data_IF_140737670374
#
_entry.id   IF_140737670374
#
_cell.length_a   1.000
_cell.length_b   1.000
_cell.length_c   1.000
_cell.angle_alpha   90.00
_cell.angle_beta   90.00
_cell.angle_gamma   90.00
#
_symmetry.space_group_name_H-M   'P 1'
#
loop_
_entity.id
_entity.type
_entity.pdbx_description
1 polymer ?
#
# COMPACT_ATOMS: atom_id res chain seq x y z
N UNK A 1 -23.48 -3.61 3.13
CA UNK A 1 -22.30 -3.01 2.43
C UNK A 1 -21.68 -2.30 3.42
N UNK A 2 -20.22 -2.36 3.89
CA UNK A 2 -19.60 -1.78 5.34
C UNK A 2 -19.20 -0.20 4.74
N UNK A 3 -19.83 0.50 5.66
CA UNK A 3 -20.51 2.10 5.61
C UNK A 3 -18.74 2.11 5.40
N UNK A 4 -18.16 2.53 4.49
CA UNK A 4 -16.73 3.75 4.43
C UNK A 4 -17.51 4.61 4.91
N UNK A 5 -16.53 4.76 6.22
CA UNK A 5 -16.51 6.17 7.15
C UNK A 5 -15.33 7.00 6.74
N UNK A 6 -15.79 7.93 5.98
CA UNK A 6 -14.77 8.93 5.71
C UNK A 6 -13.73 9.32 6.79
N UNK A 7 -12.30 9.08 6.66
CA UNK A 7 -11.29 9.15 7.92
C UNK A 7 -11.90 10.47 8.25
N UNK A 8 -12.01 10.21 9.60
CA UNK A 8 -11.62 11.65 10.43
C UNK A 8 -10.33 11.35 11.04
N UNK A 9 -9.49 12.11 11.46
CA UNK A 9 -8.45 11.56 12.36
C UNK A 9 -7.32 10.90 11.04
N UNK A 10 -6.41 11.72 11.36
CA UNK A 10 -5.56 13.22 12.06
C UNK A 10 -4.25 13.17 12.02
N UNK A 11 -3.66 11.74 11.57
CA UNK A 11 -2.25 11.73 10.81
C UNK A 11 -2.03 10.92 9.20
N UNK A 12 -2.11 11.95 8.45
CA UNK A 12 -2.51 11.61 7.10
C UNK A 12 -1.68 10.34 6.52
N UNK A 13 -1.94 9.64 5.76
CA UNK A 13 -1.14 8.49 4.74
C UNK A 13 -0.03 8.66 4.12
N UNK A 14 0.63 9.76 4.73
CA UNK A 14 1.89 10.62 3.76
C UNK A 14 3.08 10.13 3.76
N UNK A 15 3.48 9.48 4.72
CA UNK A 15 4.49 8.09 4.46
C UNK A 15 4.35 7.48 3.22
N UNK A 16 3.34 6.63 3.36
CA UNK A 16 2.89 6.11 2.33
C UNK A 16 2.56 6.68 0.62
N UNK A 17 1.94 7.21 0.89
CA UNK A 17 1.85 8.66 -0.17
C UNK A 17 3.06 9.21 -1.17
N UNK A 18 4.07 9.50 -0.53
CA UNK A 18 5.51 9.50 -0.48
C UNK A 18 6.27 8.68 -1.35
N UNK A 19 5.83 7.42 -0.54
CA UNK A 19 6.45 5.87 -1.21
C UNK A 19 5.63 5.84 -2.40
N UNK A 20 4.34 5.76 -2.64
CA UNK A 20 3.68 5.63 -3.87
C UNK A 20 4.21 6.50 -4.90
N UNK A 21 4.60 8.10 -4.54
CA UNK A 21 5.09 8.90 -5.63
C UNK A 21 6.25 8.43 -6.04
N UNK A 22 7.58 8.24 -5.57
CA UNK A 22 8.63 7.41 -5.73
C UNK A 22 8.51 5.84 -6.76
N UNK A 23 6.99 5.49 -6.22
CA UNK A 23 6.77 3.91 -7.20
C UNK A 23 6.47 4.65 -8.55
N UNK A 24 5.62 5.48 -8.70
CA UNK A 24 5.33 6.01 -10.01
C UNK A 24 6.54 6.72 -10.84
N UNK A 25 7.48 7.70 -9.56
CA UNK A 25 8.38 8.11 -10.52
C UNK A 25 9.46 7.12 -11.20
N UNK A 26 9.86 5.68 -10.65
CA UNK A 26 10.10 4.95 -11.15
C UNK A 26 9.60 3.81 -12.14
N UNK A 27 8.07 3.90 -11.81
CA UNK A 27 7.68 3.20 -12.76
C UNK A 27 7.12 3.72 -14.12
N UNK A 28 7.40 5.21 -14.30
CA UNK A 28 7.17 5.76 -15.40
C UNK A 28 8.29 5.82 -16.16
N UNK A 29 9.53 5.04 -16.07
CA UNK A 29 10.81 5.17 -16.66
C UNK A 29 11.32 3.76 -17.37
N UNK A 30 10.58 2.76 -16.88
CA UNK A 30 10.54 1.91 -17.62
C UNK A 30 10.30 1.36 -18.76
N UNK A 31 8.97 1.80 -19.42
CA UNK A 31 8.61 1.50 -20.41
C UNK A 31 9.86 2.20 -21.41
N UNK A 32 10.42 3.55 -21.02
CA UNK A 32 11.38 3.76 -22.15
C UNK A 32 12.55 3.15 -22.06
N UNK A 33 13.03 2.10 -20.72
CA UNK A 33 13.97 1.33 -20.87
C UNK A 33 13.71 -0.03 -21.88
N UNK A 34 12.40 -0.16 -22.07
CA UNK A 34 11.78 -1.29 -23.01
C UNK A 34 12.33 -0.95 -24.19
N UNK A 35 11.98 0.40 -24.59
CA UNK A 35 12.06 1.16 -26.31
C UNK A 35 13.51 1.25 -25.95
N UNK A 36 14.24 1.36 -25.27
CA UNK A 36 15.45 1.41 -25.74
C UNK A 36 16.68 -0.03 -26.12
N UNK A 37 15.59 -0.84 -25.61
CA UNK A 37 16.18 -2.20 -26.01
C UNK A 37 17.17 -2.87 -24.79
N UNK A 38 17.41 -1.78 -23.39
CA UNK A 38 17.80 -2.01 -22.81
C UNK A 38 18.22 -3.85 -22.32
N UNK A 39 19.25 -4.34 -21.54
CA UNK A 39 18.94 -5.34 -20.74
C UNK A 39 18.53 -5.98 -20.32
N UNK A 40 17.76 -6.71 -20.33
CA UNK A 40 16.27 -7.29 -19.58
C UNK A 40 16.15 -7.43 -17.79
N UNK A 41 17.22 -8.08 -17.85
CA UNK A 41 17.83 -8.09 -16.14
C UNK A 41 17.67 -7.22 -15.26
N UNK A 42 18.13 -6.06 -16.33
CA UNK A 42 17.89 -4.26 -15.44
C UNK A 42 16.48 -3.44 -15.55
N UNK A 43 15.97 -4.49 -16.22
CA UNK A 43 14.53 -3.36 -16.84
C UNK A 43 14.12 -4.76 -15.63
N UNK A 44 14.42 -6.28 -15.17
CA UNK A 44 13.47 -6.97 -14.45
C UNK A 44 13.64 -6.10 -12.47
N UNK A 45 15.01 -6.31 -12.85
CA UNK A 45 15.82 -5.31 -11.62
C UNK A 45 14.87 -4.16 -10.95
N UNK A 46 14.71 -3.00 -12.14
CA UNK A 46 14.14 -1.68 -11.98
C UNK A 46 12.57 -2.14 -11.65
N UNK A 47 11.60 -3.19 -12.27
CA UNK A 47 10.61 -3.72 -11.65
C UNK A 47 10.22 -4.30 -10.31
N UNK A 48 11.01 -4.94 -9.97
CA UNK A 48 11.15 -5.81 -8.35
C UNK A 48 11.80 -4.46 -7.26
N UNK A 49 12.03 -3.41 -7.94
CA UNK A 49 12.75 -2.15 -7.29
C UNK A 49 11.19 -1.28 -6.88
N UNK A 50 10.20 -1.28 -8.26
CA UNK A 50 9.26 -0.57 -7.83
C UNK A 50 8.18 -1.46 -7.34
N UNK A 51 7.88 -2.96 -7.21
CA UNK A 51 7.19 -3.65 -6.38
C UNK A 51 7.71 -3.42 -4.90
N UNK A 52 8.65 -3.47 -4.38
CA UNK A 52 9.47 -3.51 -3.73
C UNK A 52 8.87 -1.47 -2.69
N UNK A 53 8.66 -1.22 -3.40
CA UNK A 53 8.16 0.26 -3.25
C UNK A 53 6.76 -0.14 -3.01
N UNK A 54 5.98 -0.47 -3.76
CA UNK A 54 4.30 -0.72 -3.01
C UNK A 54 4.22 -1.58 -2.11
N UNK A 55 5.24 -2.50 -2.01
CA UNK A 55 4.94 -3.30 -0.41
C UNK A 55 5.44 -2.59 0.32
N UNK A 56 6.09 -1.68 0.43
CA UNK A 56 6.16 -0.86 1.46
C UNK A 56 5.35 0.30 1.94
N UNK A 57 5.02 1.01 0.91
CA UNK A 57 3.77 1.49 0.72
C UNK A 57 2.20 0.68 1.48
N UNK A 58 2.22 -0.27 1.05
CA UNK A 58 1.18 -1.00 1.36
C UNK A 58 1.60 -1.33 2.98
N UNK A 59 2.32 -1.45 3.53
CA UNK A 59 3.02 -1.63 5.04
C UNK A 59 2.80 -0.19 5.90
N UNK A 60 2.63 0.82 5.08
CA UNK A 60 2.69 1.93 6.12
C UNK A 60 1.24 2.30 6.21
N UNK A 61 0.61 2.13 4.81
CA UNK A 61 -1.18 2.03 4.85
C UNK A 61 -1.66 1.11 6.15
N UNK A 62 -1.11 0.32 6.28
CA UNK A 62 -1.75 -0.65 7.02
C UNK A 62 -1.49 -0.43 8.62
N UNK A 63 0.23 -0.17 8.62
CA UNK A 63 0.06 0.68 10.08
C UNK A 63 -0.70 1.85 10.61
N UNK A 64 -1.19 2.63 9.59
CA UNK A 64 -1.80 3.60 9.74
C UNK A 64 -2.96 3.52 10.16
N UNK A 65 -3.81 2.32 9.95
CA UNK A 65 -4.90 1.87 9.99
C UNK A 65 -5.14 1.27 11.26
N UNK A 66 -4.15 0.30 11.66
CA UNK A 66 -3.89 -0.35 12.78
C UNK A 66 -3.93 0.83 13.97
N UNK A 67 -3.17 1.58 13.91
CA UNK A 67 -2.79 2.48 14.97
C UNK A 67 -4.59 3.55 15.29
N UNK A 68 -5.03 3.94 13.95
CA UNK A 68 -6.29 4.57 14.12
C UNK A 68 -7.49 4.03 14.12
N UNK A 69 -8.00 3.72 12.61
CA UNK A 69 -9.56 3.17 12.31
C UNK A 69 -9.78 1.67 13.23
N UNK A 70 -8.82 1.22 12.80
CA UNK A 70 -9.30 -0.42 13.32
C UNK A 70 -8.78 -0.15 15.08
N UNK A 71 -7.73 0.51 15.59
CA UNK A 71 -7.72 0.18 17.10
C UNK A 71 -9.41 0.59 17.83
N UNK A 72 -9.68 1.97 17.65
CA UNK A 72 -11.17 2.16 17.76
C UNK A 72 -12.12 1.31 16.98
N UNK A 73 -11.87 0.74 16.23
CA UNK A 73 -13.00 -0.50 15.70
C UNK A 73 -13.34 -1.74 16.92
N UNK A 74 -11.85 -2.35 17.05
CA UNK A 74 -11.23 -3.23 18.05
C UNK A 74 -12.06 -3.20 19.47
N UNK A 75 -12.48 -1.89 19.90
CA UNK A 75 -13.02 -1.76 21.50
C UNK A 75 -14.59 -2.23 21.55
N UNK A 76 -15.11 -1.32 20.15
CA UNK A 76 -16.85 -1.30 19.15
C UNK A 76 -17.11 -2.57 18.82
N UNK A 77 -16.59 -3.37 18.30
CA UNK A 77 -16.61 -4.38 17.35
C UNK A 77 -15.84 -5.62 16.84
N UNK A 78 -14.88 -6.22 18.02
CA UNK A 78 -14.07 -7.24 17.78
C UNK A 78 -14.13 -8.19 16.53
N UNK A 79 -15.46 -8.62 16.27
CA UNK A 79 -15.67 -9.70 14.81
C UNK A 79 -15.32 -9.01 13.58
N UNK A 80 -16.05 -7.54 13.25
CA UNK A 80 -15.76 -7.07 12.63
C UNK A 80 -14.37 -6.82 12.08
N UNK A 81 -13.76 -6.21 13.00
CA UNK A 81 -12.15 -5.64 13.12
C UNK A 81 -11.17 -7.09 13.04
N UNK A 82 -11.64 -8.02 13.24
CA UNK A 82 -10.56 -9.54 12.30
C UNK A 82 -10.91 -9.72 11.54
N UNK A 83 -12.43 -9.41 11.08
CA UNK A 83 -12.91 -9.65 9.30
C UNK A 83 -12.26 -9.32 8.57
N UNK A 84 -12.39 -7.89 9.06
CA UNK A 84 -11.75 -6.99 7.78
C UNK A 84 -10.21 -7.02 7.90
N UNK A 85 -9.18 -7.73 8.61
CA UNK A 85 -8.03 -8.25 8.22
C UNK A 85 -7.73 -9.30 7.63
N UNK A 86 -8.78 -10.44 8.06
CA UNK A 86 -8.57 -11.61 7.57
C UNK A 86 -8.63 -11.32 5.52
N UNK A 87 -9.72 -10.60 5.57
CA UNK A 87 -9.88 -10.17 4.15
C UNK A 87 -8.97 -9.57 3.10
N UNK A 88 -8.24 -8.34 4.32
CA UNK A 88 -7.30 -7.93 3.44
C UNK A 88 -6.08 -9.07 3.19
N UNK A 89 -5.91 -9.91 4.45
CA UNK A 89 -4.74 -10.96 3.44
C UNK A 89 -5.35 -11.81 2.79
N UNK A 90 -6.45 -12.01 2.40
CA UNK A 90 -6.76 -13.31 1.79
C UNK A 90 -7.11 -14.51 2.52
N UNK A 91 -7.21 -14.54 4.06
CA UNK A 91 -6.79 -15.43 4.73
C UNK A 91 -8.57 -16.07 5.08
N UNK A 92 -9.21 -16.31 4.07
CA UNK A 92 -10.76 -16.14 4.43
C UNK A 92 -11.21 -17.68 4.13
#
# INVERSE_FOLDING_TARGET
MVKQTLHKHGEQNIKARKVINMAIGSLNTIPNMVNEKRYCPEIIQQLDSVVGLLKSARTELLRGHLDSCLSEQLKNDKEGAVKELLKIYNMQ
#
